data_IF_481281836430
#
_entry.id   IF_481281836430
#
_cell.length_a   1.000
_cell.length_b   1.000
_cell.length_c   1.000
_cell.angle_alpha   90.00
_cell.angle_beta   90.00
_cell.angle_gamma   90.00
#
_symmetry.space_group_name_H-M   'P 1'
#
loop_
_entity.id
_entity.type
_entity.pdbx_description
1 polymer ?
#
# COMPACT_ATOMS: atom_id res chain seq x y z
N UNK A 1 5.12 58.30 -37.77
CA UNK A 1 6.61 58.42 -38.33
C UNK A 1 6.50 56.19 -38.44
N UNK A 2 6.63 55.76 -39.23
CA UNK A 2 6.38 54.70 -39.88
C UNK A 2 6.97 53.41 -38.76
N UNK A 3 5.51 52.48 -38.66
CA UNK A 3 5.51 51.44 -38.19
C UNK A 3 6.29 50.30 -39.36
N UNK A 4 7.13 49.11 -38.76
CA UNK A 4 7.77 48.22 -39.61
C UNK A 4 7.05 46.80 -39.01
N UNK A 5 6.11 45.93 -39.71
CA UNK A 5 5.70 45.05 -39.80
C UNK A 5 7.29 44.43 -39.98
N UNK A 6 7.31 42.92 -39.24
CA UNK A 6 8.54 41.62 -39.99
C UNK A 6 7.27 40.71 -39.75
N UNK A 7 7.15 40.10 -41.42
CA UNK A 7 6.42 39.20 -41.84
C UNK A 7 7.79 37.78 -40.69
N UNK A 8 7.18 37.22 -40.06
CA UNK A 8 7.32 35.56 -39.92
C UNK A 8 7.36 34.39 -40.83
N UNK A 9 8.01 34.30 -42.07
CA UNK A 9 7.59 33.25 -42.23
C UNK A 9 7.61 31.92 -41.92
N UNK A 10 6.84 30.90 -41.97
CA UNK A 10 6.95 29.68 -41.20
C UNK A 10 7.48 28.51 -42.52
N UNK A 11 8.25 28.10 -42.08
CA UNK A 11 8.90 27.04 -43.02
C UNK A 11 8.52 25.35 -42.21
N UNK A 12 7.53 25.06 -43.23
CA UNK A 12 7.34 23.77 -42.65
C UNK A 12 7.99 22.70 -42.95
N UNK A 13 8.70 22.05 -42.16
CA UNK A 13 9.13 20.89 -42.09
C UNK A 13 8.19 19.58 -42.61
N UNK A 14 8.24 19.67 -43.38
CA UNK A 14 7.52 17.64 -43.85
C UNK A 14 8.26 16.71 -43.41
N UNK A 15 8.43 15.88 -42.29
CA UNK A 15 9.18 15.16 -42.10
C UNK A 15 7.88 13.70 -42.78
N UNK A 16 8.64 13.17 -43.89
CA UNK A 16 7.38 11.76 -44.47
C UNK A 16 8.11 10.66 -43.38
N UNK A 17 7.09 10.36 -42.69
CA UNK A 17 7.04 9.18 -41.89
C UNK A 17 6.77 7.91 -43.11
N UNK A 18 7.87 7.51 -43.90
CA UNK A 18 7.76 5.88 -44.37
C UNK A 18 7.55 5.11 -43.57
N UNK A 19 6.80 4.18 -43.11
CA UNK A 19 6.41 3.20 -42.28
C UNK A 19 6.68 2.25 -42.77
N UNK A 20 7.20 1.21 -42.30
CA UNK A 20 7.61 -0.08 -42.38
C UNK A 20 6.77 -1.52 -43.05
N UNK A 21 6.66 -1.64 -44.09
CA UNK A 21 5.35 -2.53 -44.15
C UNK A 21 5.70 -4.14 -43.60
N UNK A 22 6.43 -4.32 -42.32
CA UNK A 22 6.13 -5.28 -41.49
C UNK A 22 6.07 -5.19 -39.73
N UNK A 23 5.48 -4.68 -38.97
CA UNK A 23 5.24 -4.61 -37.86
C UNK A 23 5.58 -5.76 -37.26
N UNK A 24 5.33 -6.88 -37.75
CA UNK A 24 5.14 -8.52 -37.69
C UNK A 24 6.60 -9.34 -37.28
N UNK A 25 7.92 -8.19 -37.60
CA UNK A 25 9.13 -8.82 -37.52
C UNK A 25 9.98 -7.93 -36.21
N UNK A 26 9.04 -6.76 -35.97
CA UNK A 26 9.94 -6.09 -35.09
C UNK A 26 9.30 -6.67 -33.49
N UNK A 27 8.69 -7.54 -33.55
CA UNK A 27 8.01 -7.91 -32.09
C UNK A 27 8.95 -9.16 -31.77
N UNK A 28 9.39 -9.91 -32.91
CA UNK A 28 10.04 -11.31 -32.22
C UNK A 28 11.89 -10.84 -31.72
N UNK A 29 13.00 -10.22 -32.34
CA UNK A 29 14.31 -9.70 -31.87
C UNK A 29 14.66 -8.48 -31.05
N UNK A 30 13.80 -8.13 -30.16
CA UNK A 30 13.93 -6.80 -28.87
C UNK A 30 14.67 -7.89 -28.30
N UNK A 31 15.80 -7.75 -28.19
CA UNK A 31 16.69 -7.91 -26.69
C UNK A 31 16.09 -7.20 -25.74
N UNK A 32 15.26 -7.55 -24.59
CA UNK A 32 14.78 -6.83 -23.99
C UNK A 32 15.76 -6.79 -22.48
N UNK A 33 16.64 -7.19 -22.67
CA UNK A 33 18.19 -7.37 -21.76
C UNK A 33 18.69 -5.80 -21.50
N UNK A 34 18.56 -5.15 -22.12
CA UNK A 34 19.18 -3.54 -22.51
C UNK A 34 17.86 -2.63 -21.77
N UNK A 35 17.09 -2.58 -21.70
CA UNK A 35 16.16 -2.09 -20.56
C UNK A 35 16.55 -1.84 -18.94
N UNK A 36 16.88 -0.43 -18.44
CA UNK A 36 16.79 -1.25 -16.90
C UNK A 36 15.58 -1.14 -16.36
N UNK A 37 15.36 -1.93 -15.33
CA UNK A 37 14.20 -2.63 -14.45
C UNK A 37 13.43 -3.18 -15.16
N UNK A 38 13.98 -4.06 -16.41
CA UNK A 38 13.70 -5.36 -17.17
C UNK A 38 12.78 -6.60 -15.90
N UNK A 39 13.85 -6.86 -15.24
CA UNK A 39 13.26 -7.79 -14.33
C UNK A 39 11.81 -7.24 -12.96
N UNK A 40 11.69 -6.15 -12.57
CA UNK A 40 10.61 -5.67 -12.20
C UNK A 40 9.45 -5.37 -13.65
N UNK A 41 9.50 -4.85 -14.56
CA UNK A 41 8.37 -4.65 -15.83
C UNK A 41 7.80 -6.26 -15.98
N UNK A 42 8.87 -7.24 -15.87
CA UNK A 42 8.61 -8.62 -16.31
C UNK A 42 7.60 -9.04 -15.43
N UNK A 43 7.53 -8.46 -14.21
CA UNK A 43 6.89 -9.09 -13.12
C UNK A 43 5.07 -8.77 -13.21
N UNK A 44 5.49 -7.18 -13.53
CA UNK A 44 3.67 -6.61 -14.09
C UNK A 44 3.95 -6.09 -15.45
N UNK A 45 3.35 -6.90 -16.26
CA UNK A 45 3.14 -6.15 -18.19
C UNK A 45 2.37 -5.19 -17.96
N UNK A 46 2.70 -4.14 -18.15
CA UNK A 46 1.96 -2.93 -18.44
C UNK A 46 0.63 -3.44 -19.33
N UNK A 47 -0.68 -2.94 -18.52
CA UNK A 47 -1.48 -2.90 -19.22
C UNK A 47 -2.71 -1.58 -18.61
N UNK A 48 -2.78 -0.86 -19.76
CA UNK A 48 -3.82 0.12 -19.55
C UNK A 48 -5.46 -0.22 -18.70
N UNK A 49 -6.22 0.31 -17.67
CA UNK A 49 -6.74 0.27 -17.24
C UNK A 49 -8.50 0.30 -17.68
N UNK A 50 -7.99 1.16 -19.18
CA UNK A 50 -8.78 1.48 -20.10
C UNK A 50 -9.15 0.21 -20.73
N UNK A 51 -7.83 -0.68 -20.99
CA UNK A 51 -8.16 -1.97 -21.34
C UNK A 51 -8.42 -3.36 -21.75
N UNK A 52 -8.81 -3.42 -19.98
CA UNK A 52 -9.68 -4.44 -19.26
C UNK A 52 -10.96 -4.19 -19.91
N UNK A 53 -11.34 -5.73 -19.21
CA UNK A 53 -12.83 -5.80 -18.97
C UNK A 53 -13.46 -5.33 -17.88
N UNK A 54 -14.31 -4.69 -17.88
CA UNK A 54 -15.01 -4.72 -16.64
C UNK A 54 -14.94 -5.38 -15.42
N UNK A 55 -14.65 -4.88 -14.48
CA UNK A 55 -15.26 -5.97 -13.20
C UNK A 55 -16.43 -5.72 -12.46
N UNK A 56 -17.12 -6.40 -11.60
CA UNK A 56 -18.06 -6.45 -10.87
C UNK A 56 -18.06 -6.68 -9.60
N UNK A 57 -18.66 -6.03 -8.54
CA UNK A 57 -18.93 -6.24 -6.84
C UNK A 57 -20.13 -6.70 -7.26
N UNK A 58 -20.47 -7.68 -5.83
CA UNK A 58 -22.04 -7.95 -5.42
C UNK A 58 -22.27 -6.78 -5.20
N UNK A 59 -23.49 -7.05 -5.68
CA UNK A 59 -24.70 -5.89 -5.18
C UNK A 59 -24.46 -4.73 -6.25
N UNK A 60 -23.42 -4.59 -6.93
CA UNK A 60 -23.44 -3.68 -8.13
C UNK A 60 -22.82 -2.33 -7.46
N UNK A 61 -22.19 -2.53 -6.11
CA UNK A 61 -21.02 -1.69 -5.48
C UNK A 61 -20.11 -1.45 -6.09
N UNK A 62 -19.16 0.17 -5.98
CA UNK A 62 -18.67 0.98 -6.63
C UNK A 62 -17.12 0.82 -6.26
N UNK A 63 -17.62 0.75 -5.25
CA UNK A 63 -15.69 1.00 -4.31
C UNK A 63 -15.69 0.06 -3.25
N UNK A 64 -14.42 -0.77 -3.04
CA UNK A 64 -14.34 -1.23 -2.19
C UNK A 64 -13.30 -0.80 -1.16
N UNK A 65 -13.86 0.01 0.39
CA UNK A 65 -13.07 0.80 1.24
C UNK A 65 -12.09 -0.83 1.93
N UNK A 66 -10.52 -0.68 1.77
CA UNK A 66 -9.62 -1.42 2.24
C UNK A 66 -9.37 -0.10 3.52
N UNK A 67 -9.30 -0.56 4.72
CA UNK A 67 -8.78 -0.13 5.54
C UNK A 67 -7.23 -0.64 6.53
N UNK A 68 -6.19 -0.34 6.23
CA UNK A 68 -4.72 -0.80 6.80
C UNK A 68 -4.50 -0.33 8.14
N UNK A 69 -4.02 -1.32 8.95
CA UNK A 69 -3.22 -0.49 10.42
C UNK A 69 -1.98 -1.28 10.68
N UNK A 70 -0.93 -0.46 10.61
CA UNK A 70 -0.07 -0.86 10.39
C UNK A 70 0.43 -0.58 11.59
N UNK A 71 1.18 -1.76 12.23
CA UNK A 71 1.87 -2.14 13.65
C UNK A 71 3.15 -2.47 13.63
N UNK A 72 4.21 -1.48 14.20
CA UNK A 72 5.77 -1.68 13.90
C UNK A 72 6.27 -2.39 14.91
N UNK A 73 7.70 -3.01 15.01
CA UNK A 73 8.26 -3.18 16.67
C UNK A 73 9.66 -2.21 15.88
N UNK A 74 10.11 -1.34 16.59
CA UNK A 74 10.97 -0.38 16.12
C UNK A 74 11.93 -0.71 17.32
N UNK A 75 13.35 -0.35 16.87
CA UNK A 75 14.28 -1.29 18.11
C UNK A 75 14.76 -0.01 18.39
N UNK A 76 14.97 0.76 20.01
CA UNK A 76 15.65 1.49 20.68
C UNK A 76 17.14 2.04 20.19
N UNK A 77 17.96 1.13 19.75
CA UNK A 77 18.78 0.85 20.19
C UNK A 77 19.38 0.94 18.52
N UNK A 78 18.69 1.04 17.49
CA UNK A 78 19.18 0.96 16.09
C UNK A 78 18.75 2.64 15.70
N UNK A 79 18.97 2.20 14.90
CA UNK A 79 18.19 3.74 13.81
C UNK A 79 16.67 3.31 13.59
N UNK A 80 16.46 4.37 14.19
CA UNK A 80 14.56 5.00 13.60
C UNK A 80 14.48 4.70 12.32
N UNK A 81 12.95 4.07 12.11
CA UNK A 81 12.77 3.92 10.49
C UNK A 81 11.84 5.29 10.19
N UNK A 82 11.80 6.10 11.45
CA UNK A 82 11.47 7.67 11.31
C UNK A 82 11.45 8.33 12.30
N UNK A 83 12.06 10.07 12.33
CA UNK A 83 11.79 10.64 13.21
C UNK A 83 11.28 11.77 13.25
N UNK A 84 10.47 11.87 14.09
CA UNK A 84 9.75 13.41 14.67
C UNK A 84 10.70 14.82 15.03
N UNK A 85 11.74 13.92 15.91
CA UNK A 85 12.71 14.55 16.05
C UNK A 85 14.02 14.84 15.13
N UNK A 86 14.42 15.95 14.83
CA UNK A 86 16.16 15.27 14.24
C UNK A 86 16.72 15.17 15.29
N UNK A 87 17.91 15.07 15.42
CA UNK A 87 18.85 14.80 16.31
C UNK A 87 19.84 16.23 16.59
N UNK A 88 19.55 16.43 17.95
CA UNK A 88 19.51 18.44 18.15
C UNK A 88 21.22 18.55 17.72
N UNK A 89 22.09 17.76 17.75
CA UNK A 89 23.45 18.15 17.36
C UNK A 89 23.61 17.73 16.10
N UNK A 90 22.97 17.29 14.91
CA UNK A 90 22.95 16.93 13.41
C UNK A 90 23.55 15.47 13.55
N UNK A 91 23.83 14.57 14.73
CA UNK A 91 24.21 13.17 14.55
C UNK A 91 23.20 12.15 15.65
N UNK A 92 23.07 11.56 14.80
CA UNK A 92 21.90 10.26 15.79
C UNK A 92 22.68 9.87 17.49
N UNK A 93 21.64 10.04 18.30
CA UNK A 93 22.02 9.63 19.53
C UNK A 93 21.38 8.58 19.84
N UNK A 94 22.08 7.07 20.30
CA UNK A 94 21.36 5.81 20.51
C UNK A 94 21.65 5.84 22.31
N UNK A 95 20.37 5.28 22.84
CA UNK A 95 19.46 5.03 22.42
C UNK A 95 18.59 6.25 22.04
N UNK A 96 17.44 6.24 20.97
CA UNK A 96 16.81 7.69 20.42
C UNK A 96 15.72 7.27 21.27
N UNK A 97 15.42 7.75 22.29
CA UNK A 97 14.37 7.63 23.31
C UNK A 97 13.36 8.40 22.71
N UNK A 98 13.48 10.24 22.57
CA UNK A 98 12.04 10.87 21.91
C UNK A 98 11.14 9.82 20.74
N UNK A 99 12.70 9.48 19.76
CA UNK A 99 11.71 8.83 18.53
C UNK A 99 10.97 7.36 19.02
N UNK A 100 11.33 6.94 19.68
CA UNK A 100 11.17 5.48 20.17
C UNK A 100 9.77 5.49 20.85
N UNK A 101 9.58 6.70 21.93
CA UNK A 101 8.24 6.89 22.74
C UNK A 101 7.66 7.11 21.87
N UNK A 102 7.55 8.33 20.76
CA UNK A 102 6.71 8.18 20.05
C UNK A 102 6.24 7.50 19.60
N UNK A 103 6.73 6.44 18.52
CA UNK A 103 6.15 5.22 18.59
C UNK A 103 5.26 4.14 19.54
N UNK A 104 6.12 4.11 20.57
CA UNK A 104 5.42 4.06 21.47
C UNK A 104 4.18 4.42 21.86
N UNK A 105 4.05 5.90 22.17
CA UNK A 105 2.61 6.25 22.20
C UNK A 105 1.50 5.40 21.66
N UNK A 106 1.85 5.10 20.18
CA UNK A 106 0.82 4.69 19.20
C UNK A 106 0.34 3.58 19.93
N UNK A 107 1.67 2.40 20.23
CA UNK A 107 0.81 1.27 20.68
C UNK A 107 0.13 1.32 22.15
N UNK A 108 0.42 2.03 22.96
CA UNK A 108 -0.13 2.72 24.29
C UNK A 108 -1.59 3.09 24.59
N UNK A 109 -1.48 4.16 23.50
CA UNK A 109 -2.94 4.89 22.96
C UNK A 109 -3.72 4.76 22.07
N UNK A 110 -2.80 5.20 20.82
CA UNK A 110 -3.20 5.74 19.57
C UNK A 110 -3.70 4.26 18.95
N UNK A 111 -3.50 3.12 18.81
CA UNK A 111 -3.94 1.77 18.01
C UNK A 111 -5.33 1.58 19.19
N UNK A 112 -5.80 2.17 20.28
CA UNK A 112 -6.96 1.99 20.56
C UNK A 112 -8.19 2.68 20.71
N UNK A 113 -7.74 3.90 19.54
CA UNK A 113 -8.55 5.20 19.57
C UNK A 113 -8.78 4.64 17.93
N UNK A 114 -7.89 3.79 17.07
CA UNK A 114 -8.19 3.64 15.94
C UNK A 114 -8.83 2.39 15.54
N UNK A 115 -9.14 1.38 16.70
CA UNK A 115 -9.88 0.53 17.10
C UNK A 115 -10.79 0.99 17.53
N UNK A 116 -11.20 1.66 18.13
CA UNK A 116 -12.64 2.32 18.68
C UNK A 116 -12.79 3.27 17.43
N UNK A 117 -12.55 3.96 17.14
CA UNK A 117 -12.94 4.49 15.80
C UNK A 117 -13.21 3.19 14.44
N UNK A 118 -13.10 2.35 14.55
CA UNK A 118 -13.38 0.95 13.46
C UNK A 118 -14.64 0.34 13.74
N UNK A 119 -14.29 -0.12 14.93
CA UNK A 119 -15.34 -0.70 15.79
C UNK A 119 -16.54 -0.58 15.96
N UNK A 120 -17.21 1.41 16.08
CA UNK A 120 -18.13 2.04 16.48
C UNK A 120 -18.48 1.87 14.76
N UNK A 121 -18.22 1.96 14.13
CA UNK A 121 -18.57 2.27 12.59
C UNK A 121 -18.57 0.08 11.91
N UNK A 122 -18.53 -0.50 12.98
CA UNK A 122 -18.48 -1.65 12.29
C UNK A 122 -17.91 -2.37 11.18
N UNK A 123 -16.64 -1.82 11.30
CA UNK A 123 -15.47 -2.26 9.85
C UNK A 123 -14.38 -2.90 10.70
N UNK A 124 -13.78 -3.90 10.11
CA UNK A 124 -12.72 -4.10 9.73
C UNK A 124 -11.57 -3.69 9.04
N UNK A 125 -10.21 -3.78 9.52
CA UNK A 125 -9.16 -3.53 9.05
C UNK A 125 -7.93 -5.09 8.26
N UNK A 126 -7.24 -4.90 7.50
CA UNK A 126 -6.06 -5.63 7.10
C UNK A 126 -4.84 -5.20 8.26
N UNK A 127 -4.45 -5.59 9.10
CA UNK A 127 -3.53 -5.61 10.51
C UNK A 127 -2.44 -5.85 9.72
N UNK A 128 -1.73 -5.08 9.05
CA UNK A 128 -0.22 -5.07 8.55
C UNK A 128 0.68 -5.04 10.27
N UNK A 129 1.30 -6.31 10.58
CA UNK A 129 1.98 -6.67 11.83
C UNK A 129 3.64 -6.77 11.33
N UNK A 130 4.26 -6.34 11.92
CA UNK A 130 5.61 -6.97 12.61
C UNK A 130 5.56 -8.48 12.83
N UNK A 131 6.01 -9.43 12.48
CA UNK A 131 5.90 -10.99 13.48
C UNK A 131 5.92 -11.18 15.33
N UNK A 132 7.24 -9.92 15.02
CA UNK A 132 7.69 -9.21 16.64
C UNK A 132 6.69 -9.13 17.21
N UNK A 133 5.54 -8.31 17.04
CA UNK A 133 4.61 -7.67 17.48
C UNK A 133 3.45 -8.61 18.19
N UNK A 134 3.36 -9.76 17.86
CA UNK A 134 2.53 -11.03 18.24
C UNK A 134 2.94 -11.46 19.95
N UNK A 135 4.59 -10.91 20.02
CA UNK A 135 5.10 -11.33 21.25
C UNK A 135 5.20 -10.46 22.27
N UNK A 136 5.59 -8.86 21.56
CA UNK A 136 5.85 -7.57 22.40
C UNK A 136 4.62 -7.10 22.30
N UNK A 137 3.86 -7.25 21.65
CA UNK A 137 2.71 -6.01 22.06
C UNK A 137 1.46 -7.41 21.96
N UNK A 138 1.24 -8.25 22.74
CA UNK A 138 0.53 -9.43 22.82
C UNK A 138 -1.67 -8.83 23.12
N UNK A 139 -1.29 -8.07 24.18
CA UNK A 139 -2.61 -7.00 24.13
C UNK A 139 -3.23 -6.55 22.55
N UNK A 140 -2.65 -5.97 21.86
CA UNK A 140 -2.38 -4.96 20.38
C UNK A 140 -3.31 -6.42 19.34
N UNK A 141 -2.36 -7.35 19.49
CA UNK A 141 -2.44 -8.33 18.67
C UNK A 141 -4.44 -9.16 19.11
N UNK A 142 -4.07 -9.45 20.16
CA UNK A 142 -5.79 -9.90 20.80
C UNK A 142 -7.09 -9.14 20.22
N UNK A 143 -6.64 -7.67 20.24
CA UNK A 143 -7.47 -6.66 20.42
C UNK A 143 -7.79 -6.77 18.72
N UNK A 144 -7.18 -6.67 17.65
CA UNK A 144 -7.22 -6.94 16.49
C UNK A 144 -7.85 -8.11 16.16
N UNK A 145 -7.39 -9.92 16.72
CA UNK A 145 -8.37 -11.04 16.25
C UNK A 145 -9.65 -10.80 17.14
N UNK A 146 -10.06 -10.20 17.84
CA UNK A 146 -11.49 -10.46 18.55
C UNK A 146 -12.25 -9.11 17.59
N UNK A 147 -11.12 -8.12 17.19
CA UNK A 147 -12.48 -7.47 16.20
C UNK A 147 -12.31 -8.10 15.21
N UNK A 148 -12.34 -9.53 14.69
CA UNK A 148 -11.89 -10.10 13.60
C UNK A 148 -11.37 -9.78 12.33
N UNK A 149 -10.04 -8.98 12.45
CA UNK A 149 -9.10 -8.29 11.88
C UNK A 149 -8.35 -9.43 10.94
N UNK A 150 -7.84 -9.59 9.70
CA UNK A 150 -7.13 -9.51 9.08
C UNK A 150 -5.63 -9.83 9.53
N UNK A 151 -4.51 -10.47 9.29
CA UNK A 151 -3.69 -10.44 10.00
C UNK A 151 -2.44 -10.89 8.59
N UNK A 152 -1.49 -9.68 8.35
CA UNK A 152 -0.77 -9.60 6.97
C UNK A 152 0.79 -9.41 7.72
N UNK A 153 1.67 -9.92 7.34
CA UNK A 153 3.02 -9.85 7.03
C UNK A 153 3.38 -8.64 6.67
N UNK A 154 4.68 -8.31 7.89
CA UNK A 154 4.97 -7.06 7.37
C UNK A 154 6.29 -6.84 8.20
N UNK A 155 7.06 -7.93 7.76
CA UNK A 155 8.50 -8.06 8.42
C UNK A 155 8.76 -8.63 9.74
N UNK A 156 9.59 -9.00 10.42
CA UNK A 156 10.22 -9.72 11.60
C UNK A 156 9.76 -8.57 12.32
N UNK A 157 10.12 -7.44 12.49
CA UNK A 157 10.52 -5.85 13.09
C UNK A 157 11.04 -5.07 11.70
N UNK A 158 10.54 -3.70 11.78
CA UNK A 158 10.53 -3.00 10.80
C UNK A 158 11.94 -2.29 10.55
N UNK A 159 11.99 -3.25 9.15
CA UNK A 159 13.80 -3.20 9.04
C UNK A 159 13.36 -3.19 7.10
N UNK A 160 13.78 -2.35 6.44
CA UNK A 160 13.76 -2.47 4.86
C UNK A 160 14.22 -3.64 4.49
N UNK A 161 13.50 -4.62 3.49
CA UNK A 161 14.01 -5.81 2.76
C UNK A 161 15.67 -5.42 2.46
N UNK A 162 16.08 -4.77 1.82
CA UNK A 162 17.35 -4.84 1.21
C UNK A 162 18.47 -4.38 2.34
N UNK A 163 17.85 -4.89 3.93
CA UNK A 163 18.42 -4.79 5.17
C UNK A 163 18.31 -5.88 5.50
N UNK A 164 17.88 -7.14 5.24
CA UNK A 164 17.57 -8.16 5.60
C UNK A 164 18.85 -9.56 4.33
N UNK A 165 19.37 -9.63 5.46
CA UNK A 165 20.66 -10.77 4.61
C UNK A 165 20.26 -12.14 4.45
N UNK A 166 19.43 -12.19 5.23
CA UNK A 166 18.17 -13.81 5.01
C UNK A 166 16.62 -13.55 4.83
N UNK A 167 16.29 -13.12 3.33
CA UNK A 167 15.20 -12.44 3.27
C UNK A 167 14.01 -14.01 3.42
N UNK A 168 14.40 -14.75 3.01
CA UNK A 168 13.14 -16.28 3.05
C UNK A 168 13.08 -16.53 4.35
N UNK A 169 14.22 -16.61 5.03
CA UNK A 169 14.29 -17.16 6.32
C UNK A 169 13.22 -16.10 7.65
N UNK A 170 13.48 -15.15 7.35
CA UNK A 170 12.81 -14.04 7.96
C UNK A 170 11.13 -14.02 7.64
N UNK A 171 10.93 -13.90 6.31
CA UNK A 171 10.05 -14.11 5.51
C UNK A 171 9.02 -15.38 6.76
N UNK A 172 9.72 -16.53 6.53
CA UNK A 172 9.08 -17.29 6.72
C UNK A 172 8.96 -17.29 8.76
N UNK A 173 9.60 -16.75 9.36
CA UNK A 173 9.83 -16.49 10.67
C UNK A 173 8.93 -15.60 10.65
N UNK A 174 8.58 -14.62 10.24
CA UNK A 174 7.25 -13.72 10.23
C UNK A 174 6.18 -14.25 10.30
N UNK A 175 6.20 -15.27 9.10
CA UNK A 175 4.43 -16.45 8.92
C UNK A 175 3.98 -17.01 10.37
N UNK A 176 5.30 -17.23 11.00
CA UNK A 176 5.09 -18.61 11.70
C UNK A 176 4.98 -17.74 13.20
N UNK A 177 5.69 -16.62 13.55
CA UNK A 177 5.15 -16.17 14.69
C UNK A 177 3.74 -15.26 14.63
N UNK A 178 3.08 -14.81 13.51
CA UNK A 178 1.27 -14.84 13.25
C UNK A 178 1.08 -16.06 13.40
N UNK A 179 1.63 -17.33 12.50
CA UNK A 179 0.29 -18.74 12.86
C UNK A 179 0.31 -18.73 14.36
N UNK A 180 1.80 -18.73 14.85
CA UNK A 180 0.85 -19.29 16.61
C UNK A 180 0.13 -18.38 17.06
N UNK A 181 0.41 -17.02 16.81
CA UNK A 181 -1.07 -16.10 17.60
C UNK A 181 -2.04 -16.95 17.02
N UNK A 182 -1.98 -16.70 15.86
CA UNK A 182 -3.61 -16.47 15.15
C UNK A 182 -4.30 -18.10 14.57
N UNK A 183 -3.21 -18.69 14.81
CA UNK A 183 -3.51 -20.44 14.29
C UNK A 183 -4.00 -20.41 13.02
N UNK A 184 -3.84 -19.31 12.38
CA UNK A 184 -3.92 -19.18 10.78
C UNK A 184 -2.66 -18.68 9.88
N UNK A 185 -1.59 -19.54 9.18
CA UNK A 185 -0.41 -18.18 8.40
C UNK A 185 -1.50 -17.43 7.39
N UNK A 186 -0.64 -16.05 7.38
CA UNK A 186 -0.83 -14.81 7.10
C UNK A 186 -1.15 -15.07 5.12
N UNK A 187 -1.99 -14.82 4.24
CA UNK A 187 -2.14 -14.92 3.05
C UNK A 187 -1.56 -13.63 2.07
N UNK A 188 -1.30 -12.39 2.62
CA UNK A 188 -0.96 -11.33 2.43
C UNK A 188 0.31 -10.86 2.78
N UNK A 189 1.00 -10.03 2.31
CA UNK A 189 2.31 -9.22 2.55
C UNK A 189 2.26 -7.75 2.15
N UNK A 190 2.88 -6.98 3.14
CA UNK A 190 3.28 -4.99 2.97
C UNK A 190 4.76 -5.42 3.53
N UNK A 191 5.75 -4.95 2.62
CA UNK A 191 6.97 -4.90 2.80
C UNK A 191 7.61 -3.62 4.04
N UNK A 192 8.20 -3.88 4.65
CA UNK A 192 8.47 -2.50 5.44
C UNK A 192 9.08 -1.59 4.81
N UNK A 193 7.98 -0.55 5.09
CA UNK A 193 8.28 0.85 3.81
C UNK A 193 8.20 0.71 2.40
N UNK A 194 7.00 -0.17 2.10
CA UNK A 194 6.94 -0.92 0.93
C UNK A 194 8.61 -1.42 0.06
N UNK A 195 9.28 -2.03 0.47
CA UNK A 195 10.64 -2.59 -0.12
C UNK A 195 10.77 -4.02 -0.45
N UNK A 196 11.08 -3.58 -2.06
CA UNK A 196 11.47 -5.30 -1.94
C UNK A 196 12.38 -5.33 -2.80
N UNK A 197 13.61 -6.17 -2.66
CA UNK A 197 14.47 -6.59 -3.75
C UNK A 197 14.17 -7.03 -5.23
N UNK A 198 15.08 -7.52 -6.25
CA UNK A 198 14.61 -8.55 -7.57
C UNK A 198 13.87 -9.82 -6.73
N UNK A 199 14.52 -10.42 -5.66
CA UNK A 199 13.95 -11.62 -5.51
C UNK A 199 12.93 -11.49 -4.22
N UNK A 200 12.29 -10.62 -3.58
CA UNK A 200 11.64 -10.72 -2.65
C UNK A 200 10.12 -11.50 -2.80
N UNK A 201 9.89 -10.92 -4.27
CA UNK A 201 8.55 -11.27 -4.85
C UNK A 201 8.73 -13.26 -4.95
N UNK A 202 9.65 -13.26 -5.52
CA UNK A 202 9.60 -15.07 -5.42
C UNK A 202 10.37 -15.32 -4.17
N UNK A 203 10.90 -15.18 -2.98
CA UNK A 203 10.50 -15.45 -1.61
C UNK A 203 8.73 -15.25 -1.20
N UNK A 204 8.34 -14.53 -1.02
CA UNK A 204 6.66 -14.41 -0.74
C UNK A 204 6.17 -15.46 -1.40
N UNK A 205 6.11 -15.92 -2.78
CA UNK A 205 5.32 -16.89 -3.11
C UNK A 205 5.80 -18.12 -2.93
N UNK A 206 7.37 -18.54 -2.76
CA UNK A 206 7.67 -19.59 -2.56
C UNK A 206 7.30 -19.66 -0.76
N UNK A 207 6.82 -19.05 -0.20
CA UNK A 207 6.43 -19.06 1.30
C UNK A 207 4.79 -19.65 1.15
N UNK A 208 4.45 -19.31 0.41
CA UNK A 208 2.71 -19.34 0.15
C UNK A 208 2.13 -18.06 0.07
N UNK A 209 2.70 -16.95 0.28
CA UNK A 209 2.27 -15.44 -0.05
C UNK A 209 1.17 -15.44 -1.74
N UNK A 210 -0.52 -15.30 -1.27
CA UNK A 210 -1.52 -14.91 -1.88
C UNK A 210 -1.28 -13.26 -2.38
N UNK A 211 -0.73 -12.16 -2.38
CA UNK A 211 -1.07 -11.00 -2.45
C UNK A 211 0.01 -9.94 -1.70
N UNK A 212 0.52 -9.26 -2.55
CA UNK A 212 1.16 -7.67 -1.68
C UNK A 212 0.68 -6.32 -1.74
N UNK A 213 1.01 -5.77 -0.57
CA UNK A 213 0.92 -4.59 -0.77
C UNK A 213 1.72 -3.28 -1.33
N UNK A 214 2.92 -3.43 -1.81
CA UNK A 214 3.75 -2.78 -2.09
C UNK A 214 3.80 -2.46 -3.58
N UNK A 215 3.54 -2.94 -4.28
CA UNK A 215 2.73 -2.33 -5.70
C UNK A 215 2.13 -1.29 -5.99
N UNK A 216 2.32 -0.38 -5.51
CA UNK A 216 1.39 1.05 -5.71
C UNK A 216 1.02 1.43 -7.00
N UNK A 217 0.17 1.10 -8.11
CA UNK A 217 0.35 1.14 -9.40
C UNK A 217 -0.80 1.26 -10.08
N UNK A 218 -1.99 0.62 -9.49
CA UNK A 218 -3.19 0.68 -9.71
C UNK A 218 -4.37 0.52 -8.97
N UNK A 219 -5.88 1.26 -9.28
CA UNK A 219 -6.92 0.87 -8.58
C UNK A 219 -7.66 -0.01 -8.37
N UNK A 220 -7.01 -1.33 -9.24
CA UNK A 220 -7.64 -2.45 -9.46
C UNK A 220 -6.46 -3.55 -9.15
N UNK A 221 -6.77 -4.75 -8.39
CA UNK A 221 -6.22 -6.00 -8.39
C UNK A 221 -5.25 -6.41 -9.75
N UNK A 222 -4.18 -6.42 -9.50
CA UNK A 222 -2.87 -6.83 -10.80
C UNK A 222 -2.12 -8.63 -10.05
N UNK A 223 -2.44 -9.30 -11.41
CA UNK A 223 -1.37 -10.87 -10.85
C UNK A 223 0.17 -9.87 -11.84
N UNK A 224 0.71 -10.40 -10.39
CA UNK A 224 2.71 -10.27 -11.04
C UNK A 224 2.70 -11.29 -11.08
N UNK A 225 4.35 -11.82 -11.95
CA UNK A 225 4.11 -13.12 -12.00
C UNK A 225 5.65 -13.12 -11.24
N UNK A 226 6.01 -14.18 -10.38
CA UNK A 226 7.04 -15.22 -9.57
C UNK A 226 7.51 -16.54 -10.40
N UNK A 227 8.38 -16.65 -9.67
CA UNK A 227 9.16 -18.46 -10.16
C UNK A 227 7.89 -18.87 -9.47
N UNK A 228 7.37 -18.67 -8.35
CA UNK A 228 7.13 -19.53 -7.62
C UNK A 228 5.32 -20.24 -8.14
N UNK A 229 5.04 -18.96 -8.64
CA UNK A 229 3.36 -19.10 -9.39
C UNK A 229 3.48 -17.65 -9.40
N UNK A 230 1.75 -17.37 -9.36
CA UNK A 230 1.06 -15.71 -9.47
C UNK A 230 0.91 -15.44 -7.95
N UNK A 231 1.06 -13.75 -7.95
CA UNK A 231 1.00 -13.33 -6.61
C UNK A 231 -0.14 -12.37 -6.95
N UNK A 232 -0.80 -11.70 -6.28
CA UNK A 232 -1.65 -10.37 -6.82
C UNK A 232 -1.35 -9.26 -5.83
N UNK A 233 -0.94 -8.48 -6.80
CA UNK A 233 -0.56 -6.75 -5.87
C UNK A 233 -2.09 -6.41 -6.08
N UNK A 234 -2.31 -5.91 -4.76
CA UNK A 234 -3.58 -5.21 -4.13
C UNK A 234 -3.41 -4.07 -4.39
N UNK A 235 -4.35 -2.57 -4.61
CA UNK A 235 -4.22 -1.84 -5.04
C UNK A 235 -4.66 -0.84 -3.55
N UNK A 236 -2.82 -0.92 -2.84
CA UNK A 236 -2.46 -0.21 -2.29
C UNK A 236 -2.29 1.36 -2.57
N UNK A 237 -2.35 2.41 -1.96
CA UNK A 237 -1.64 3.28 -2.43
C UNK A 237 -1.20 4.51 -1.31
N UNK A 238 0.11 5.31 -1.44
CA UNK A 238 0.97 6.06 -0.88
C UNK A 238 -0.02 7.60 -0.98
N UNK A 239 -0.51 7.95 -1.25
CA UNK A 239 -1.71 9.18 -1.31
C UNK A 239 -2.16 9.25 -0.16
N UNK A 240 -3.28 8.54 0.42
CA UNK A 240 -3.52 7.95 1.51
C UNK A 240 -2.83 7.23 2.91
N UNK A 241 -1.57 6.83 2.83
CA UNK A 241 -0.73 6.78 3.46
C UNK A 241 -0.20 7.87 4.91
N UNK A 242 -1.07 7.70 6.07
CA UNK A 242 -0.64 8.49 6.27
C UNK A 242 0.60 9.09 7.46
N UNK A 243 1.72 8.07 6.60
CA UNK A 243 3.26 8.68 7.07
C UNK A 243 3.60 9.36 5.93
N UNK A 244 2.99 9.55 4.68
CA UNK A 244 3.17 10.11 3.48
C UNK A 244 2.47 11.00 3.89
N UNK A 245 1.45 11.84 4.02
CA UNK A 245 0.49 12.61 4.49
C UNK A 245 1.42 13.70 5.63
N UNK A 246 1.44 12.70 6.61
CA UNK A 246 1.92 13.67 8.07
C UNK A 246 3.61 13.74 8.14
N UNK A 247 4.39 12.64 7.74
CA UNK A 247 5.52 12.77 8.20
C UNK A 247 6.73 12.90 6.93
N UNK A 248 5.98 12.26 6.16
CA UNK A 248 6.67 13.20 4.58
C UNK A 248 6.50 14.14 4.13
N UNK A 249 5.21 14.22 3.98
CA UNK A 249 4.78 15.59 3.04
C UNK A 249 4.69 17.03 4.14
N UNK A 250 4.62 16.30 5.18
CA UNK A 250 3.94 17.46 6.67
C UNK A 250 3.20 18.45 6.12
N UNK A 251 2.14 17.62 5.75
CA UNK A 251 1.06 18.20 5.73
C UNK A 251 0.01 18.24 7.03
N UNK A 252 -0.75 19.37 7.30
CA UNK A 252 -1.61 19.31 8.19
C UNK A 252 -2.17 18.74 8.34
N UNK A 253 -3.00 18.21 9.86
CA UNK A 253 -4.27 17.34 10.24
C UNK A 253 -5.15 16.66 9.73
N UNK A 254 -5.56 17.88 8.67
CA UNK A 254 -6.69 17.59 8.23
C UNK A 254 -6.94 17.37 6.72
N UNK A 255 -5.39 17.02 6.01
CA UNK A 255 -5.36 16.63 5.00
C UNK A 255 -5.67 15.70 4.32
N UNK A 256 -5.78 14.32 5.74
CA UNK A 256 -5.92 13.22 5.55
C UNK A 256 -7.82 13.19 5.00
N UNK A 257 -8.32 13.82 5.47
CA UNK A 257 -10.04 14.53 5.35
C UNK A 257 -10.28 14.88 4.43
N UNK A 258 -9.08 15.73 3.28
CA UNK A 258 -9.89 16.56 2.40
C UNK A 258 -9.35 15.63 1.26
N UNK A 259 -7.83 14.88 1.61
CA UNK A 259 -7.90 14.45 0.28
C UNK A 259 -8.27 12.83 -0.06
N UNK A 260 -8.81 12.79 1.00
CA UNK A 260 -9.56 11.35 1.16
C UNK A 260 -10.88 11.31 0.35
N UNK A 261 -11.56 12.58 1.17
CA UNK A 261 -12.73 12.96 0.05
C UNK A 261 -12.50 13.19 -0.98
N UNK A 262 -11.58 14.20 -1.95
CA UNK A 262 -11.43 13.71 -2.93
C UNK A 262 -11.15 12.73 -3.92
N UNK A 263 -10.07 12.09 -3.43
CA UNK A 263 -9.71 10.58 -3.51
C UNK A 263 -11.20 9.82 -4.08
N UNK A 264 -11.95 9.46 -2.68
CA UNK A 264 -13.17 8.92 -2.80
C UNK A 264 -14.12 9.57 -3.75
N UNK A 265 -13.87 10.62 -4.33
CA UNK A 265 -15.04 11.05 -5.37
C UNK A 265 -15.11 10.84 -6.36
N UNK A 266 -13.56 10.51 -6.55
CA UNK A 266 -13.23 10.40 -8.07
C UNK A 266 -13.21 8.79 -8.30
N UNK A 267 -12.89 8.12 -7.38
CA UNK A 267 -12.64 6.98 -7.63
C UNK A 267 -14.29 6.50 -7.53
N UNK A 268 -15.18 6.82 -6.66
CA UNK A 268 -16.54 6.52 -7.15
C UNK A 268 -17.52 6.73 -8.08
N UNK A 269 -16.81 7.59 -8.87
CA UNK A 269 -17.48 8.25 -10.50
C UNK A 269 -16.84 7.08 -11.40
N UNK A 270 -15.28 7.07 -10.97
CA UNK A 270 -14.85 5.99 -12.18
C UNK A 270 -15.38 4.48 -11.70
N UNK A 271 -15.92 4.08 -10.30
CA UNK A 271 -16.58 3.08 -10.31
C UNK A 271 -17.96 2.83 -10.44
N UNK A 272 -18.15 3.81 -11.56
CA UNK A 272 -19.40 3.80 -12.47
C UNK A 272 -19.34 2.32 -13.89
N UNK A 273 -18.07 2.54 -14.33
CA UNK A 273 -17.45 1.89 -15.47
C UNK A 273 -16.97 0.66 -14.72
N UNK A 274 -15.94 0.45 -14.04
CA UNK A 274 -15.69 -0.78 -13.01
C UNK A 274 -15.64 -0.19 -11.96
N UNK A 275 -15.48 -1.03 -10.78
CA UNK A 275 -15.68 -0.77 -9.31
C UNK A 275 -13.35 -0.39 -9.21
N UNK A 276 -13.65 -0.22 -8.17
CA UNK A 276 -12.20 0.83 -7.39
C UNK A 276 -11.74 0.16 -6.34
N UNK A 277 -10.94 0.04 -5.88
CA UNK A 277 -10.38 -0.30 -4.33
C UNK A 277 -9.59 1.03 -3.97
N UNK A 278 -10.03 1.49 -2.94
CA UNK A 278 -9.88 2.60 -2.17
C UNK A 278 -9.08 2.26 -0.73
N UNK A 279 -8.08 2.47 -0.92
CA UNK A 279 -6.78 2.00 0.66
C UNK A 279 -7.06 3.15 0.94
N UNK A 280 -6.84 2.98 2.43
CA UNK A 280 -6.14 3.93 3.97
C UNK A 280 -5.39 3.08 4.47
N UNK A 281 -4.45 3.77 4.69
CA UNK A 281 -3.15 3.01 5.39
C UNK A 281 -2.87 3.93 6.25
N UNK A 282 -2.75 3.75 7.90
CA UNK A 282 -2.71 4.11 9.14
C UNK A 282 -1.90 3.47 9.90
N UNK A 283 -0.61 4.64 10.84
CA UNK A 283 -0.48 4.04 12.07
C UNK A 283 -0.66 4.70 12.82
N UNK A 284 -0.21 3.72 14.49
CA UNK A 284 -1.03 4.74 15.86
C UNK A 284 -0.62 5.42 16.00
N UNK A 285 0.62 5.37 15.66
CA UNK A 285 1.59 6.90 16.45
C UNK A 285 1.16 8.09 15.24
N UNK A 286 0.77 7.63 14.17
CA UNK A 286 0.64 9.46 13.40
C UNK A 286 -1.12 9.42 13.95
N UNK A 287 -2.15 8.93 13.09
CA UNK A 287 -3.64 8.82 12.93
C UNK A 287 -4.12 8.55 14.17
N UNK A 288 -3.48 7.58 15.37
CA UNK A 288 -4.21 7.85 16.69
C UNK A 288 -4.06 8.73 17.60
N UNK A 289 -3.29 9.93 17.04
CA UNK A 289 -3.27 10.89 17.88
C UNK A 289 -4.42 11.87 18.15
N UNK A 290 -4.72 12.16 19.42
CA UNK A 290 -6.45 13.26 19.46
C UNK A 290 -5.86 14.45 18.43
N UNK A 291 -5.48 15.14 18.09
CA UNK A 291 -5.59 15.61 17.10
C UNK A 291 -5.79 15.68 15.65
N UNK A 292 -5.61 14.12 15.43
CA UNK A 292 -5.54 14.04 14.16
C UNK A 292 -6.72 12.50 14.20
N UNK A 293 -7.26 11.96 14.58
CA UNK A 293 -8.27 11.00 15.23
C UNK A 293 -9.32 11.02 14.19
N UNK A 294 -10.14 12.31 14.58
CA UNK A 294 -11.72 12.87 14.49
C UNK A 294 -11.49 13.24 12.82
N UNK A 295 -10.37 13.70 12.57
CA UNK A 295 -10.40 13.50 11.30
C UNK A 295 -10.65 12.35 9.78
N UNK A 296 -9.57 11.26 10.74
CA UNK A 296 -9.70 9.88 10.18
C UNK A 296 -11.43 9.75 10.14
N UNK A 297 -11.54 9.66 11.47
CA UNK A 297 -13.69 9.55 11.72
C UNK A 297 -14.48 9.94 11.25
N UNK A 298 -14.09 11.27 10.77
CA UNK A 298 -15.08 11.82 9.49
C UNK A 298 -14.74 11.37 8.18
N UNK A 299 -13.62 10.79 7.90
CA UNK A 299 -13.18 10.97 6.56
C UNK A 299 -14.27 9.24 6.21
N UNK A 300 -13.85 8.47 7.34
CA UNK A 300 -14.93 7.23 7.42
C UNK A 300 -16.76 7.32 7.63
N UNK A 301 -17.02 8.02 8.28
CA UNK A 301 -18.01 8.68 7.88
C UNK A 301 -18.98 8.86 6.83
N UNK A 302 -18.17 10.00 6.23
CA UNK A 302 -18.08 10.51 4.73
C UNK A 302 -17.77 9.17 3.74
N UNK A 303 -16.84 8.30 3.18
CA UNK A 303 -17.23 6.63 2.58
C UNK A 303 -18.42 6.40 2.70
N UNK A 304 -18.66 5.59 4.49
CA UNK A 304 -20.18 5.47 4.61
C UNK A 304 -21.00 5.84 4.25
N UNK A 305 -21.30 6.98 4.13
CA UNK A 305 -22.83 7.82 3.67
C UNK A 305 -23.25 7.54 2.46
N UNK A 306 -22.37 6.60 1.65
CA UNK A 306 -22.54 6.60 0.48
C UNK A 306 -23.01 5.16 0.06
N UNK A 307 -23.75 4.88 -0.99
CA UNK A 307 -24.33 3.97 -1.47
C UNK A 307 -23.30 3.01 -2.38
N UNK A 308 -23.41 1.39 -2.68
CA UNK A 308 -22.34 1.02 -2.79
C UNK A 308 -21.07 0.57 -2.93
N UNK A 309 -20.48 0.90 -1.40
CA UNK A 309 -19.26 1.16 -0.49
C UNK A 309 -19.40 -0.66 -0.15
N UNK A 310 -18.30 -1.17 -0.17
CA UNK A 310 -18.15 -2.34 0.78
C UNK A 310 -16.89 -2.26 1.00
N UNK A 311 -16.99 -2.43 2.23
CA UNK A 311 -15.84 -2.52 3.29
C UNK A 311 -14.95 -3.58 3.51
N UNK A 312 -14.33 -4.09 2.56
CA UNK A 312 -12.89 -5.40 2.56
C UNK A 312 -12.17 -5.44 2.98
N UNK A 313 -11.28 -6.39 4.02
CA UNK A 313 -9.97 -6.57 4.30
C UNK A 313 -9.46 -7.25 2.82
N UNK A 314 -8.40 -7.41 2.84
CA UNK A 314 -7.24 -7.81 1.81
C UNK A 314 -7.45 -9.01 1.20
N UNK A 315 -7.63 -10.08 2.24
CA UNK A 315 -8.03 -11.51 2.03
C UNK A 315 -9.56 -11.57 1.10
N UNK A 316 -10.63 -10.63 1.14
CA UNK A 316 -11.84 -10.80 0.90
C UNK A 316 -11.79 -9.67 -0.47
N UNK A 317 -10.99 -9.09 -1.13
CA UNK A 317 -10.69 -8.49 -1.94
C UNK A 317 -9.69 -9.37 -2.87
N UNK A 318 -8.78 -10.13 -2.62
CA UNK A 318 -8.07 -11.38 -3.36
C UNK A 318 -8.83 -12.62 -3.57
N UNK A 319 -10.06 -13.15 -2.99
CA UNK A 319 -10.94 -14.29 -3.08
C UNK A 319 -12.14 -12.95 -4.30
N UNK A 320 -12.46 -12.41 -3.97
CA UNK A 320 -13.52 -11.88 -5.27
C UNK A 320 -12.92 -11.51 -6.34
N UNK A 321 -11.24 -11.52 -6.33
CA UNK A 321 -10.42 -11.21 -7.73
C UNK A 321 -10.03 -12.48 -7.81
N UNK A 322 -9.72 -13.56 -7.49
CA UNK A 322 -9.57 -14.79 -8.13
C UNK A 322 -10.63 -15.55 -8.51
N UNK A 323 -12.08 -15.39 -8.33
CA UNK A 323 -12.81 -15.95 -8.93
C UNK A 323 -13.74 -15.71 -9.69
N UNK A 324 -12.87 -14.90 -10.49
CA UNK A 324 -13.36 -14.48 -12.09
C UNK A 324 -12.55 -14.89 -12.70
N UNK A 325 -11.25 -15.31 -12.66
CA UNK A 325 -10.09 -16.01 -13.23
C UNK A 325 -10.25 -18.03 -13.80
N UNK A 326 -11.44 -17.89 -13.03
CA UNK A 326 -12.35 -19.68 -13.26
C UNK A 326 -13.24 -19.35 -14.09
#
# INVERSE_FOLDING_TARGET
MRQRSQKYEKSQCKVEFNAPDDLSKLVRMGNMSTIPGTSVRSRAPYQSIINRPPLELPGGARIVLWNIVNVEVWEPTGPMPRAVLPPPMGAPLLPDIPNWSWHEYGMRVGFWRILDALKSRKMKATFALNGATCRMYEEVCTAALDAGWEFMGHGLVQRPMHKVDDQLSAIRETMEEIRKFTGTLPRGWESPGLTETDDTLDHLAQCGIEYVADWVFDDQPVSLRSDYGPVTALPYTVELNDVVISAVQQHSSDEILKRGKAHFDRLYSDGLQSPRVMAISVHPYLSGVPHRIGYLEQLYDYVLSHDGVLVWTGDQILDWFLKREK
#
